data_IF_506982461849
#
_entry.id   IF_506982461849
#
_cell.length_a   1.000
_cell.length_b   1.000
_cell.length_c   1.000
_cell.angle_alpha   90.00
_cell.angle_beta   90.00
_cell.angle_gamma   90.00
#
_symmetry.space_group_name_H-M   'P 1'
#
loop_
_entity.id
_entity.type
_entity.pdbx_description
1 polymer ?
#
# COMPACT_ATOMS: atom_id res chain seq x y z
N UNK A 1 -11.94 -18.68 5.26
CA UNK A 1 -10.52 -18.53 5.39
C UNK A 1 -10.90 -16.76 5.15
N UNK A 2 -10.57 -15.89 6.15
CA UNK A 2 -11.25 -14.64 6.22
C UNK A 2 -9.83 -14.04 5.10
N UNK A 3 -9.63 -12.92 4.01
CA UNK A 3 -8.94 -12.26 3.70
C UNK A 3 -9.32 -11.06 3.82
N UNK A 4 -8.59 -10.02 4.34
CA UNK A 4 -8.67 -8.31 4.97
C UNK A 4 -7.75 -7.51 3.50
N UNK A 5 -8.25 -6.86 2.92
CA UNK A 5 -7.48 -5.85 2.64
C UNK A 5 -7.46 -4.68 2.92
N UNK A 6 -5.96 -4.00 2.38
CA UNK A 6 -5.58 -2.69 2.92
C UNK A 6 -5.65 -1.77 1.63
N UNK A 7 -6.56 -1.14 1.33
CA UNK A 7 -6.61 -0.02 0.19
C UNK A 7 -5.60 1.32 0.62
N UNK A 8 -4.24 1.51 -0.51
CA UNK A 8 -3.62 2.51 -0.48
C UNK A 8 -3.99 3.38 -1.13
N UNK A 9 -3.82 4.54 -1.60
CA UNK A 9 -4.06 5.14 -2.37
C UNK A 9 -2.89 6.73 -2.32
N UNK A 10 -2.38 7.36 -3.63
CA UNK A 10 -2.23 8.64 -3.35
C UNK A 10 -2.81 9.36 -3.76
N UNK A 11 -2.44 10.94 -3.39
CA UNK A 11 -3.25 12.10 -3.60
C UNK A 11 -3.40 12.24 -5.08
N UNK A 12 -2.54 11.50 -5.79
CA UNK A 12 -2.29 12.33 -7.12
C UNK A 12 -1.81 10.62 -8.03
N UNK A 13 -2.71 10.78 -9.39
CA UNK A 13 -2.12 9.27 -9.98
C UNK A 13 -0.49 9.19 -10.03
N UNK A 14 -0.32 8.36 -9.86
CA UNK A 14 1.13 7.72 -10.24
C UNK A 14 1.52 7.95 -11.56
N UNK A 15 0.54 7.63 -12.69
CA UNK A 15 0.81 8.03 -13.97
C UNK A 15 1.34 9.18 -14.90
N UNK A 16 0.25 10.01 -14.03
CA UNK A 16 0.91 11.51 -14.52
C UNK A 16 2.34 12.14 -14.08
N UNK A 17 2.65 11.25 -13.24
CA UNK A 17 4.69 11.71 -12.78
C UNK A 17 5.38 11.67 -13.49
N UNK A 18 6.42 12.14 -13.78
CA UNK A 18 7.38 12.08 -14.22
C UNK A 18 8.03 10.90 -14.46
N UNK A 19 8.53 9.70 -15.07
CA UNK A 19 9.39 8.60 -14.79
C UNK A 19 10.23 8.22 -14.12
N UNK A 20 11.28 9.50 -13.81
CA UNK A 20 11.92 9.20 -13.29
C UNK A 20 11.40 9.43 -11.50
N UNK A 21 10.27 9.96 -11.18
CA UNK A 21 9.83 10.46 -9.73
C UNK A 21 9.03 9.32 -9.52
N UNK A 22 8.35 8.82 -10.73
CA UNK A 22 7.25 7.36 -10.32
C UNK A 22 7.79 6.07 -9.66
N UNK A 23 9.38 6.16 -10.54
CA UNK A 23 10.21 4.62 -10.00
C UNK A 23 10.72 4.86 -8.64
N UNK A 24 11.32 6.10 -8.21
CA UNK A 24 11.76 6.43 -6.90
C UNK A 24 10.26 6.21 -6.20
N UNK A 25 8.80 6.76 -6.30
CA UNK A 25 7.70 6.81 -5.30
C UNK A 25 7.23 5.72 -5.07
N UNK A 26 7.12 4.60 -6.11
CA UNK A 26 7.15 3.40 -6.21
C UNK A 26 8.24 2.43 -5.14
N UNK A 27 9.51 3.05 -5.52
CA UNK A 27 10.10 1.94 -4.67
C UNK A 27 10.00 2.60 -3.05
N UNK A 28 9.66 3.61 -2.44
CA UNK A 28 9.55 4.19 -1.30
C UNK A 28 8.08 2.97 -0.69
N UNK A 29 7.31 3.67 -1.63
CA UNK A 29 5.95 2.45 -1.42
C UNK A 29 6.10 1.18 -1.54
N UNK A 30 6.87 0.91 -1.94
CA UNK A 30 7.08 -0.89 -1.45
C UNK A 30 7.74 -1.00 -0.91
N UNK A 31 9.01 -0.53 -0.25
CA UNK A 31 9.48 -0.45 1.13
C UNK A 31 8.77 -0.15 1.82
N UNK A 32 7.93 0.79 2.28
CA UNK A 32 7.33 0.65 3.47
C UNK A 32 5.86 -0.29 3.48
N UNK A 33 5.56 -0.67 2.45
CA UNK A 33 4.49 -1.94 2.58
C UNK A 33 5.36 -3.23 3.17
N UNK A 34 6.76 -3.24 2.58
CA UNK A 34 7.08 -4.32 2.91
C UNK A 34 7.54 -4.68 4.18
N UNK A 35 7.82 -3.23 4.75
CA UNK A 35 8.42 -3.18 6.06
C UNK A 35 7.48 -3.33 7.36
N UNK A 36 5.81 -3.53 6.72
CA UNK A 36 4.97 -3.65 7.57
C UNK A 36 4.45 -5.19 7.06
N UNK A 37 4.54 -5.56 6.05
CA UNK A 37 3.54 -7.18 5.64
C UNK A 37 4.40 -7.94 6.79
N UNK A 38 3.94 -9.34 6.59
CA UNK A 38 4.09 -10.43 7.34
C UNK A 38 4.62 -11.32 6.10
N UNK A 39 5.61 -12.78 6.62
CA UNK A 39 5.19 -13.23 5.51
C UNK A 39 4.27 -14.19 5.35
N UNK A 40 3.52 -14.24 3.90
CA UNK A 40 2.16 -14.83 3.48
C UNK A 40 1.37 -13.59 3.05
N UNK A 41 1.45 -12.37 3.53
CA UNK A 41 1.22 -10.94 3.06
C UNK A 41 1.24 -10.69 1.54
N UNK A 42 0.36 -10.50 0.56
CA UNK A 42 0.11 -10.08 -0.78
C UNK A 42 0.17 -8.67 -1.07
N UNK A 43 1.03 -8.30 -1.34
CA UNK A 43 1.01 -6.46 -1.81
C UNK A 43 1.02 -6.50 -3.38
N UNK A 44 0.33 -6.01 -3.92
CA UNK A 44 0.16 -5.62 -5.51
C UNK A 44 0.21 -4.14 -5.72
N UNK A 45 -0.12 -3.78 -6.71
CA UNK A 45 0.15 -2.27 -7.82
C UNK A 45 -1.37 -2.65 -8.61
N UNK A 46 -2.28 -1.52 -8.22
CA UNK A 46 -3.64 -1.72 -9.13
C UNK A 46 -3.88 -0.99 -10.21
N UNK A 47 -2.69 -0.32 -10.38
CA UNK A 47 -2.40 1.35 -11.28
C UNK A 47 -3.21 2.00 -10.89
N UNK A 48 -3.00 3.28 -11.34
CA UNK A 48 -3.36 4.54 -10.88
C UNK A 48 -3.02 4.75 -9.71
N UNK A 49 -1.81 4.72 -9.15
CA UNK A 49 -1.08 4.98 -7.84
C UNK A 49 -2.15 4.27 -6.67
N UNK A 50 -2.77 3.23 -6.80
CA UNK A 50 -3.59 2.68 -6.14
C UNK A 50 -2.32 1.11 -5.61
N UNK A 51 -2.79 0.68 -4.39
CA UNK A 51 -1.82 -0.44 -3.76
C UNK A 51 -2.88 -1.06 -3.04
N UNK A 52 -2.39 -2.32 -2.72
CA UNK A 52 -3.37 -3.40 -2.14
C UNK A 52 -2.69 -4.42 -1.34
N UNK A 53 -2.82 -4.64 0.02
CA UNK A 53 -2.05 -5.30 0.55
C UNK A 53 -3.53 -6.47 0.80
N UNK A 54 -2.97 -7.68 0.62
CA UNK A 54 -3.58 -8.76 1.34
C UNK A 54 -3.44 -9.53 2.42
N UNK A 55 -4.25 -9.53 3.30
CA UNK A 55 -3.71 -9.75 4.76
C UNK A 55 -4.62 -11.69 5.03
N UNK A 56 -3.95 -12.73 4.64
CA UNK A 56 -4.68 -13.83 4.66
C UNK A 56 -4.99 -14.25 6.68
N UNK A 57 -6.05 -14.74 7.19
CA UNK A 57 -5.76 -15.01 8.68
C UNK A 57 -5.55 -14.15 9.46
N UNK A 58 -6.08 -12.79 9.10
CA UNK A 58 -6.04 -12.24 10.11
C UNK A 58 -7.39 -10.85 10.33
N UNK A 59 -7.51 -10.77 11.71
CA UNK A 59 -8.68 -10.30 12.22
C UNK A 59 -8.31 -8.46 11.89
N UNK A 60 -9.98 -8.25 12.47
CA UNK A 60 -9.78 -6.62 12.27
C UNK A 60 -8.55 -5.88 13.05
N UNK A 61 -8.80 -6.68 13.92
CA UNK A 61 -7.47 -5.87 14.98
C UNK A 61 -6.41 -5.41 14.70
N UNK A 62 -5.64 -6.59 13.95
CA UNK A 62 -4.44 -6.97 13.90
C UNK A 62 -4.17 -6.29 12.41
N UNK A 63 -5.06 -6.19 11.73
CA UNK A 63 -4.90 -5.32 10.15
C UNK A 63 -5.65 -3.62 10.45
N UNK A 64 -6.00 -2.98 11.48
CA UNK A 64 -5.59 -2.05 11.78
C UNK A 64 -4.29 -1.60 12.69
N UNK A 65 -3.41 -3.05 12.97
CA UNK A 65 -1.74 -2.51 13.31
C UNK A 65 -1.42 -2.17 12.46
N UNK A 66 -1.46 -3.05 11.33
CA UNK A 66 -0.61 -3.51 10.31
C UNK A 66 -0.75 -2.12 9.36
N UNK A 67 -2.12 -1.17 9.27
CA UNK A 67 -2.47 -0.78 8.19
C UNK A 67 -1.58 1.34 9.50
N UNK A 68 -1.94 1.07 10.58
CA UNK A 68 -0.85 1.80 11.26
C UNK A 68 0.61 1.96 11.15
N UNK A 69 1.32 0.90 11.23
CA UNK A 69 2.51 0.40 10.81
C UNK A 69 2.91 1.28 9.46
N UNK A 70 1.59 0.60 8.25
CA UNK A 70 2.23 1.41 6.99
C UNK A 70 2.14 3.04 7.14
N UNK A 71 0.90 3.36 7.63
CA UNK A 71 0.56 5.14 7.88
C UNK A 71 1.96 5.68 8.17
N UNK A 72 2.72 5.06 9.25
CA UNK A 72 3.90 5.67 10.44
C UNK A 72 4.86 5.48 9.14
N UNK A 73 5.12 4.50 8.42
CA UNK A 73 6.36 4.43 7.61
C UNK A 73 6.19 5.24 6.40
N UNK A 74 4.93 5.56 5.96
CA UNK A 74 4.83 6.37 4.63
C UNK A 74 5.40 7.77 5.65
N UNK A 75 4.86 7.85 6.72
CA UNK A 75 4.55 9.73 7.02
C UNK A 75 6.28 9.62 7.32
N UNK A 76 6.86 9.00 7.81
CA UNK A 76 8.34 9.51 8.00
C UNK A 76 9.44 9.01 6.53
N UNK A 77 8.78 8.57 5.66
CA UNK A 77 9.36 8.47 4.13
C UNK A 77 9.30 9.29 3.51
N UNK A 78 9.05 10.58 3.97
CA UNK A 78 8.52 11.51 3.14
C UNK A 78 8.55 11.55 2.08
N UNK A 79 7.47 11.13 0.84
CA UNK A 79 7.63 9.80 -0.07
C UNK A 79 7.80 11.31 -1.49
N UNK A 80 9.10 11.69 -1.69
CA UNK A 80 9.36 12.38 -2.57
C UNK A 80 10.43 12.22 -3.77
N UNK A 81 10.13 12.45 -4.80
CA UNK A 81 10.33 12.43 -6.20
C UNK A 81 11.44 12.79 -6.03
N UNK A 82 12.51 12.65 -7.24
CA UNK A 82 14.03 13.58 -6.70
C UNK A 82 13.86 14.92 -7.87
N UNK A 83 12.68 14.92 -8.55
CA UNK A 83 12.15 16.48 -8.89
C UNK A 83 11.45 17.22 -7.34
N UNK A 84 11.67 16.90 -6.52
CA UNK A 84 10.98 17.67 -5.49
C UNK A 84 9.28 17.31 -5.41
N UNK A 85 8.85 16.35 -6.04
CA UNK A 85 7.55 16.12 -5.81
C UNK A 85 6.84 15.26 -4.75
N UNK A 86 6.13 15.81 -4.35
CA UNK A 86 5.86 15.22 -2.75
C UNK A 86 4.02 14.78 -3.23
N UNK A 87 4.13 13.35 -2.76
CA UNK A 87 3.37 12.64 -2.41
C UNK A 87 2.76 12.49 -0.84
N UNK A 88 1.25 12.31 -0.73
CA UNK A 88 0.48 12.02 0.06
C UNK A 88 -0.11 10.79 -0.20
N UNK A 89 0.15 9.80 0.68
CA UNK A 89 -0.30 8.67 0.83
C UNK A 89 -2.11 8.86 2.05
N UNK A 90 -2.99 8.25 1.33
CA UNK A 90 -4.14 7.76 1.86
C UNK A 90 -4.38 6.47 2.05
N UNK A 91 -5.06 5.86 3.26
CA UNK A 91 -5.06 4.53 3.74
C UNK A 91 -6.60 4.48 3.87
N UNK A 92 -7.08 3.61 2.68
CA UNK A 92 -8.49 3.20 3.21
C UNK A 92 -8.37 1.77 3.63
N UNK A 93 -8.77 0.86 4.79
CA UNK A 93 -9.27 -0.18 5.30
C UNK A 93 -10.31 -0.78 4.52
N UNK A 94 -10.51 -1.17 4.15
CA UNK A 94 -11.44 -2.27 3.64
C UNK A 94 -11.45 -3.71 3.62
N UNK A 95 -13.07 -3.85 5.10
CA UNK A 95 -12.94 -5.08 5.43
C UNK A 95 -13.51 -6.24 4.62
N UNK A 96 -13.13 -6.51 3.18
CA UNK A 96 -13.74 -7.10 2.45
C UNK A 96 -13.87 -9.06 2.52
N UNK A 97 -14.41 -9.49 3.61
CA UNK A 97 -14.74 -10.97 3.73
C UNK A 97 -14.62 -11.88 2.55
N UNK A 98 -14.94 -11.02 1.26
CA UNK A 98 -14.83 -12.34 0.12
C UNK A 98 -13.67 -12.49 -1.15
N UNK A 99 -12.58 -11.51 -0.65
CA UNK A 99 -12.27 -11.62 -1.45
C UNK A 99 -11.32 -13.13 -1.70
N UNK A 100 -11.81 -13.50 -3.09
CA UNK A 100 -11.34 -14.76 -3.58
C UNK A 100 -9.71 -14.53 -4.17
N UNK A 101 -8.78 -14.62 -4.04
CA UNK A 101 -7.72 -15.26 -4.54
C UNK A 101 -8.38 -16.09 -6.06
N UNK A 102 -8.11 -15.33 -7.37
CA UNK A 102 -8.26 -16.05 -8.46
C UNK A 102 -7.31 -17.23 -8.39
N UNK A 103 -8.03 -18.82 -9.04
CA UNK A 103 -6.99 -19.82 -8.70
C UNK A 103 -5.61 -19.60 -9.73
N UNK A 104 -4.47 -20.05 -9.44
CA UNK A 104 -3.30 -19.95 -9.67
C UNK A 104 -3.41 -21.11 -11.24
#
# INVERSE_FOLDING_TARGET
MALLAIRMMTSRPMDQLPARDRIVLYGQVSRAIRAAARPGDLAGHDGGGSFRLLLPNVGTTEALEISSKIKAAMRQEALRGRGGVELQISLESGFDEGVRCPPV
#
